data_IF_151661737742
#
_entry.id   IF_151661737742
#
_cell.length_a   1.000
_cell.length_b   1.000
_cell.length_c   1.000
_cell.angle_alpha   90.00
_cell.angle_beta   90.00
_cell.angle_gamma   90.00
#
_symmetry.space_group_name_H-M   'P 1'
#
loop_
_entity.id
_entity.type
_entity.pdbx_description
1 polymer ?
#
# COMPACT_ATOMS: atom_id res chain seq x y z
N UNK A 1 11.34 5.53 -22.51
CA UNK A 1 10.55 5.67 -21.36
C UNK A 1 9.84 4.75 -21.67
N UNK A 2 10.18 3.02 -20.72
CA UNK A 2 8.75 2.31 -21.44
C UNK A 2 8.15 1.84 -20.50
N UNK A 3 8.67 2.46 -18.88
CA UNK A 3 7.70 2.49 -17.88
C UNK A 3 7.40 3.58 -17.07
N UNK A 4 6.10 3.49 -16.17
CA UNK A 4 5.64 4.63 -15.52
C UNK A 4 5.35 3.66 -13.98
N UNK A 5 5.61 4.35 -13.28
CA UNK A 5 5.26 4.36 -11.61
C UNK A 5 3.90 5.21 -11.27
N UNK A 6 2.89 4.54 -11.20
CA UNK A 6 1.51 5.17 -10.12
C UNK A 6 1.18 4.97 -9.11
N UNK A 7 1.02 5.98 -8.18
CA UNK A 7 1.24 6.00 -7.23
C UNK A 7 -0.52 6.51 -6.63
N UNK A 8 -0.94 5.74 -5.93
CA UNK A 8 -2.44 6.06 -5.50
C UNK A 8 -2.21 6.47 -4.10
N UNK A 9 -2.38 7.99 -4.16
CA UNK A 9 -2.42 8.64 -2.44
C UNK A 9 -3.84 9.23 -1.95
N UNK A 10 -4.02 8.20 -0.63
CA UNK A 10 -5.07 8.65 0.30
C UNK A 10 -4.81 8.72 1.33
N UNK A 11 -6.04 9.09 1.88
CA UNK A 11 -6.31 9.40 3.42
C UNK A 11 -5.59 8.00 5.00
N UNK A 12 -5.42 6.81 3.86
CA UNK A 12 -5.10 6.06 5.08
C UNK A 12 -3.88 5.34 4.20
N UNK A 13 -3.41 5.63 3.18
CA UNK A 13 -1.50 5.55 3.10
C UNK A 13 -0.61 6.36 3.77
N UNK A 14 0.13 5.67 4.14
CA UNK A 14 1.10 6.52 5.46
C UNK A 14 1.41 7.70 4.53
N UNK A 15 1.99 9.06 4.46
CA UNK A 15 2.82 9.83 4.12
C UNK A 15 4.31 9.61 4.16
N UNK A 16 4.63 8.58 4.55
CA UNK A 16 5.91 7.99 4.90
C UNK A 16 6.22 7.19 3.49
N UNK A 17 5.42 5.89 3.30
CA UNK A 17 5.13 5.72 2.07
C UNK A 17 5.00 5.83 0.99
N UNK A 18 4.15 7.28 0.61
CA UNK A 18 4.61 8.21 -0.72
C UNK A 18 5.72 8.80 -0.97
N UNK A 19 6.15 9.19 0.00
CA UNK A 19 8.11 9.68 0.17
C UNK A 19 8.59 8.62 -0.41
N UNK A 20 8.86 7.62 0.35
CA UNK A 20 9.75 6.71 -0.02
C UNK A 20 9.60 6.01 -1.53
N UNK A 21 7.99 5.75 -1.50
CA UNK A 21 8.26 5.67 -3.93
C UNK A 21 8.42 6.70 -4.46
N UNK A 22 8.55 7.68 -3.78
CA UNK A 22 8.93 9.16 -4.60
C UNK A 22 10.47 9.34 -4.61
N UNK A 23 11.04 8.71 -3.60
CA UNK A 23 12.64 8.14 -3.56
C UNK A 23 13.15 7.53 -4.65
N UNK A 24 12.07 6.44 -3.94
CA UNK A 24 13.19 5.15 -5.00
C UNK A 24 12.86 5.81 -6.87
N UNK A 25 11.43 6.33 -7.35
CA UNK A 25 11.33 6.41 -8.73
C UNK A 25 12.46 7.81 -9.09
N UNK A 26 12.80 8.40 -8.24
CA UNK A 26 14.20 9.52 -8.44
C UNK A 26 15.32 8.40 -8.85
N UNK A 27 15.68 7.54 -7.68
CA UNK A 27 16.49 6.97 -7.66
C UNK A 27 16.88 5.84 -9.21
N UNK A 28 15.61 5.32 -9.56
CA UNK A 28 15.80 4.68 -10.60
C UNK A 28 15.18 5.36 -11.97
N UNK A 29 15.00 6.81 -11.96
CA UNK A 29 15.10 7.08 -13.64
C UNK A 29 13.39 7.05 -13.45
N UNK A 30 12.75 6.82 -12.79
CA UNK A 30 11.30 6.31 -13.58
C UNK A 30 10.57 7.04 -13.16
N UNK A 31 9.53 7.77 -14.35
CA UNK A 31 8.60 8.48 -14.11
C UNK A 31 7.51 8.57 -13.02
N UNK A 32 6.72 9.29 -12.04
CA UNK A 32 5.88 8.96 -11.58
C UNK A 32 5.03 9.48 -11.70
N UNK A 33 4.15 9.29 -11.72
CA UNK A 33 2.55 9.80 -11.65
C UNK A 33 1.67 9.77 -10.11
N UNK A 34 1.18 10.84 -9.16
CA UNK A 34 0.26 10.46 -7.90
C UNK A 34 -0.92 10.92 -8.48
N UNK A 35 -1.40 10.14 -8.02
CA UNK A 35 -3.29 10.15 -7.73
C UNK A 35 -4.10 10.05 -6.90
N UNK A 36 -4.40 11.39 -6.24
CA UNK A 36 -5.01 11.79 -5.28
C UNK A 36 -6.27 11.17 -5.34
N UNK A 37 -6.86 10.22 -4.07
CA UNK A 37 -8.13 10.24 -3.93
C UNK A 37 -8.31 10.11 -2.66
N UNK A 38 -9.86 10.58 -2.36
CA UNK A 38 -10.25 10.84 -1.01
C UNK A 38 -10.71 9.07 0.26
N UNK A 39 -11.50 9.50 0.76
CA UNK A 39 -12.02 8.06 1.78
C UNK A 39 -13.37 7.65 1.06
N UNK A 40 -12.76 6.60 -0.16
CA UNK A 40 -13.61 5.79 -0.59
C UNK A 40 -15.35 5.51 -0.07
N UNK A 41 -16.25 6.30 -0.68
CA UNK A 41 -17.54 5.93 0.05
C UNK A 41 -17.76 4.95 0.22
N UNK A 42 -17.41 3.59 -0.47
CA UNK A 42 -17.62 1.95 0.18
C UNK A 42 -16.73 1.81 1.21
N UNK A 43 -15.63 2.67 1.74
CA UNK A 43 -14.82 2.45 2.79
C UNK A 43 -15.30 3.12 4.09
N UNK A 44 -16.39 3.85 3.85
CA UNK A 44 -16.66 5.09 4.74
C UNK A 44 -16.71 4.50 6.25
N UNK A 45 -17.31 2.55 6.06
CA UNK A 45 -17.70 2.33 7.76
C UNK A 45 -16.46 0.95 7.87
N UNK A 46 -15.21 1.36 7.71
CA UNK A 46 -14.01 0.19 7.80
C UNK A 46 -15.35 -0.92 7.25
N UNK A 47 -15.63 -1.75 6.51
CA UNK A 47 -16.17 -2.78 6.04
C UNK A 47 -15.12 -4.18 6.19
N UNK A 48 -15.58 -5.43 6.67
CA UNK A 48 -14.64 -6.39 6.40
C UNK A 48 -14.15 -6.63 4.83
N UNK A 49 -15.07 -6.52 3.96
CA UNK A 49 -14.42 -6.43 2.70
C UNK A 49 -13.19 -5.34 1.98
N UNK A 50 -13.18 -4.45 3.29
CA UNK A 50 -12.28 -3.08 2.63
C UNK A 50 -10.99 -3.44 1.42
N UNK A 51 -10.55 -4.06 1.70
CA UNK A 51 -9.59 -4.26 1.07
C UNK A 51 -9.75 -4.88 -0.67
N UNK A 52 -10.72 -5.36 -1.21
CA UNK A 52 -11.31 -5.82 -2.68
C UNK A 52 -12.08 -4.40 -2.97
N UNK A 53 -12.57 -3.93 -1.99
CA UNK A 53 -13.42 -2.79 -2.57
C UNK A 53 -12.11 -1.47 -2.73
N UNK A 54 -11.09 -1.43 -1.98
CA UNK A 54 -10.36 -0.30 -1.92
C UNK A 54 -9.65 -0.64 -3.44
N UNK A 55 -8.90 -1.98 -3.62
CA UNK A 55 -8.29 -2.92 -4.68
C UNK A 55 -9.11 -2.43 -5.98
N UNK A 56 -10.22 -2.77 -6.09
CA UNK A 56 -10.88 -2.92 -7.20
C UNK A 56 -11.10 -0.93 -7.84
N UNK A 57 -11.69 -0.29 -6.46
CA UNK A 57 -11.73 1.09 -6.72
C UNK A 57 -10.52 1.47 -7.47
N UNK A 58 -9.42 1.25 -6.85
CA UNK A 58 -7.99 1.76 -7.19
C UNK A 58 -7.56 1.55 -8.60
N UNK A 59 -7.62 -0.03 -8.39
CA UNK A 59 -6.67 -0.08 -9.98
C UNK A 59 -7.89 0.34 -11.09
N UNK A 60 -8.90 -0.24 -11.00
CA UNK A 60 -9.79 0.29 -11.93
C UNK A 60 -9.80 1.68 -12.33
N UNK A 61 -9.19 2.53 -11.47
CA UNK A 61 -8.62 4.12 -11.75
C UNK A 61 -7.54 4.66 -12.25
N UNK A 62 -6.56 3.28 -11.80
CA UNK A 62 -4.56 3.25 -12.06
C UNK A 62 -5.13 2.50 -13.29
N UNK A 63 -5.79 1.82 -13.84
CA UNK A 63 -5.95 1.29 -15.11
C UNK A 63 -5.96 2.30 -16.37
N UNK A 64 -6.97 2.75 -15.94
CA UNK A 64 -7.95 3.90 -16.84
C UNK A 64 -7.08 5.09 -17.06
N UNK A 65 -6.15 5.43 -16.19
CA UNK A 65 -4.91 6.56 -15.83
C UNK A 65 -3.87 6.25 -16.98
N UNK A 66 -3.51 5.05 -17.07
CA UNK A 66 -2.44 4.24 -17.37
C UNK A 66 -2.53 4.01 -18.98
N UNK A 67 -3.53 3.55 -19.44
CA UNK A 67 -4.31 3.65 -20.66
C UNK A 67 -4.35 5.48 -21.44
N UNK A 68 -4.88 6.47 -20.90
CA UNK A 68 -4.95 7.64 -21.26
C UNK A 68 -3.25 8.15 -21.43
N UNK A 69 -2.52 7.72 -20.38
CA UNK A 69 -1.06 7.81 -21.27
C UNK A 69 -0.43 7.21 -21.66
N UNK A 70 -0.89 6.24 -22.61
CA UNK A 70 -0.49 5.32 -23.69
C UNK A 70 0.12 3.80 -23.21
N UNK A 71 0.06 3.79 -21.71
CA UNK A 71 0.52 2.56 -20.89
C UNK A 71 -0.41 1.27 -21.06
N UNK A 72 -0.68 0.78 -22.11
CA UNK A 72 -2.30 -0.92 -22.02
C UNK A 72 -1.69 -1.63 -21.17
N UNK A 73 -0.94 -1.85 -20.48
CA UNK A 73 -0.75 -3.11 -19.20
C UNK A 73 -0.34 -1.79 -17.88
N UNK A 74 -0.79 -2.05 -16.94
CA UNK A 74 -0.78 -2.12 -15.51
C UNK A 74 -0.32 -3.41 -14.52
N UNK A 75 0.70 -3.32 -14.32
CA UNK A 75 1.15 -4.39 -12.84
C UNK A 75 1.15 -4.05 -11.70
N UNK A 76 1.26 -5.12 -10.51
CA UNK A 76 1.18 -4.74 -9.26
C UNK A 76 1.91 -5.30 -8.61
N UNK A 77 2.59 -5.58 -7.53
CA UNK A 77 3.52 -5.77 -6.94
C UNK A 77 3.45 -7.63 -5.78
N UNK A 78 2.43 -8.30 -5.97
CA UNK A 78 1.56 -9.14 -5.15
C UNK A 78 2.88 -10.60 -5.55
N UNK A 79 3.35 -11.21 -4.63
CA UNK A 79 4.34 -12.25 -4.84
C UNK A 79 3.65 -13.42 -3.81
N UNK A 80 4.62 -14.23 -3.78
CA UNK A 80 4.75 -15.36 -3.56
C UNK A 80 3.23 -15.71 -1.94
N UNK A 81 4.14 -15.06 -0.78
CA UNK A 81 3.44 -14.42 0.70
C UNK A 81 2.40 -14.09 0.34
N UNK A 82 2.26 -13.79 -0.61
CA UNK A 82 0.34 -13.08 -0.31
C UNK A 82 -0.80 -14.10 -1.07
N UNK A 83 -0.20 -15.25 -1.20
CA UNK A 83 -0.95 -16.51 -1.77
C UNK A 83 -1.59 -17.00 -0.35
N UNK A 84 -0.68 -17.61 0.45
CA UNK A 84 -0.99 -17.90 1.71
C UNK A 84 -2.06 -18.00 3.16
N UNK A 85 -2.73 -15.98 2.34
CA UNK A 85 -3.75 -15.85 2.83
C UNK A 85 -4.89 -15.49 1.87
N UNK A 86 -6.38 -15.63 1.89
CA UNK A 86 -7.50 -15.76 1.55
C UNK A 86 -7.97 -14.23 1.58
N UNK A 87 -6.55 -13.25 0.66
CA UNK A 87 -6.84 -12.14 0.40
C UNK A 87 -7.78 -11.24 -0.28
N UNK A 88 -8.89 -10.72 0.11
CA UNK A 88 -9.63 -10.16 -0.95
C UNK A 88 -9.39 -9.52 -1.44
N UNK A 89 -8.56 -8.46 -1.43
CA UNK A 89 -7.81 -7.83 -1.89
C UNK A 89 -7.46 -8.33 -3.86
N UNK A 90 -7.02 -9.76 -3.50
CA UNK A 90 -6.08 -10.19 -4.55
C UNK A 90 -7.28 -10.85 -5.79
N UNK A 91 -8.49 -10.97 -4.67
CA UNK A 91 -9.76 -11.22 -6.19
C UNK A 91 -9.81 -10.06 -6.76
N UNK A 92 -9.75 -8.63 -6.61
CA UNK A 92 -10.06 -7.88 -7.33
C UNK A 92 -9.00 -7.57 -8.17
N UNK A 93 -7.66 -7.88 -8.39
CA UNK A 93 -6.64 -7.90 -8.90
C UNK A 93 -7.17 -8.58 -10.18
N UNK A 94 -7.37 -9.90 -9.56
CA UNK A 94 -7.60 -10.76 -10.89
C UNK A 94 -9.02 -10.44 -12.12
N UNK A 95 -9.81 -10.22 -10.98
CA UNK A 95 -11.33 -10.26 -11.93
C UNK A 95 -10.73 -8.48 -12.82
N UNK A 96 -9.93 -7.67 -12.52
CA UNK A 96 -9.45 -6.61 -13.31
C UNK A 96 -8.72 -7.02 -14.33
N UNK A 97 -7.93 -8.34 -14.02
CA UNK A 97 -6.93 -8.85 -15.26
C UNK A 97 -5.63 -8.54 -15.32
N UNK A 98 -5.46 -7.66 -13.80
CA UNK A 98 -3.93 -6.89 -13.26
C UNK A 98 -2.94 -7.95 -13.14
N UNK A 99 -1.93 -8.01 -13.72
CA UNK A 99 -0.96 -8.89 -13.61
C UNK A 99 0.08 -8.84 -12.59
N UNK A 100 0.50 -9.72 -11.99
CA UNK A 100 1.43 -9.73 -10.78
C UNK A 100 2.65 -10.64 -11.18
N UNK A 101 4.04 -9.53 -11.77
CA UNK A 101 5.32 -10.04 -12.23
C UNK A 101 5.73 -11.48 -11.46
N UNK A 102 5.79 -10.84 -9.70
CA UNK A 102 6.85 -11.28 -8.90
C UNK A 102 5.99 -12.50 -8.90
N UNK A 103 4.91 -12.67 -8.95
CA UNK A 103 3.99 -13.68 -8.81
C UNK A 103 3.66 -14.86 -9.88
N UNK A 104 3.85 -14.54 -10.90
CA UNK A 104 4.43 -15.07 -12.11
C UNK A 104 5.87 -15.52 -12.03
N UNK A 105 6.74 -14.90 -11.39
CA UNK A 105 8.07 -15.54 -11.38
C UNK A 105 8.50 -16.36 -9.91
N UNK A 106 7.19 -16.81 -9.30
CA UNK A 106 7.36 -17.55 -8.20
C UNK A 106 8.52 -17.02 -7.33
N UNK A 107 8.51 -15.70 -7.15
CA UNK A 107 9.29 -14.87 -6.12
C UNK A 107 8.56 -14.66 -5.08
N UNK A 108 8.96 -15.12 -3.87
CA UNK A 108 8.47 -14.75 -2.28
C UNK A 108 9.02 -13.11 -1.80
N UNK A 109 8.97 -12.76 -1.04
CA UNK A 109 9.64 -11.71 -0.47
C UNK A 109 11.05 -11.53 0.16
N UNK A 110 11.77 -12.75 0.22
CA UNK A 110 12.96 -12.69 0.49
C UNK A 110 13.67 -12.98 -0.72
N UNK A 111 13.15 -13.79 -2.06
CA UNK A 111 13.96 -13.32 -3.28
C UNK A 111 13.79 -12.09 -3.54
N UNK A 112 12.95 -10.91 -3.75
CA UNK A 112 12.84 -9.95 -4.24
C UNK A 112 13.40 -8.86 -3.29
N UNK A 113 14.05 -9.05 -1.78
CA UNK A 113 14.69 -8.58 -1.21
C UNK A 113 15.98 -8.58 -1.91
N UNK A 114 16.48 -9.78 -1.94
CA UNK A 114 17.48 -10.45 -2.46
C UNK A 114 18.12 -9.87 -4.32
N UNK A 115 16.61 -9.18 -4.76
CA UNK A 115 17.10 -8.96 -6.17
C UNK A 115 17.10 -7.23 -5.64
N UNK A 116 16.93 -7.05 -4.67
CA UNK A 116 16.46 -5.20 -4.52
C UNK A 116 17.64 -5.34 -4.16
N UNK A 117 18.81 -5.35 -3.21
CA UNK A 117 20.28 -5.85 -2.78
C UNK A 117 21.09 -6.28 -4.27
N UNK A 118 21.20 -6.82 -4.91
CA UNK A 118 21.90 -7.47 -5.67
C UNK A 118 21.65 -5.92 -6.92
N UNK A 119 20.36 -5.62 -7.39
CA UNK A 119 20.40 -4.24 -7.80
C UNK A 119 20.92 -2.58 -6.94
N UNK A 120 21.39 -2.75 -5.93
CA UNK A 120 22.21 -1.46 -5.44
C UNK A 120 21.27 -0.76 -4.91
N UNK A 121 19.48 -1.12 -4.30
CA UNK A 121 18.64 -0.77 -3.72
C UNK A 121 19.62 0.00 -2.30
N UNK A 122 18.94 0.71 -1.62
CA UNK A 122 19.56 0.94 -0.18
C UNK A 122 18.85 0.11 1.06
N UNK A 123 19.45 -0.19 1.72
CA UNK A 123 18.36 -1.17 2.56
C UNK A 123 16.90 -0.64 2.95
N UNK A 124 17.33 0.71 3.52
CA UNK A 124 15.79 1.40 3.39
C UNK A 124 14.75 0.69 2.63
N UNK A 125 14.94 0.63 1.30
CA UNK A 125 14.11 -0.12 0.69
C UNK A 125 14.33 -1.91 0.67
N UNK A 126 15.52 -2.31 0.21
CA UNK A 126 15.67 -3.91 0.29
C UNK A 126 15.15 -4.36 2.09
N UNK A 127 15.21 -3.86 3.47
CA UNK A 127 15.14 -4.51 4.28
C UNK A 127 13.90 -3.59 4.86
N UNK A 128 12.81 -2.98 4.14
CA UNK A 128 11.54 -2.16 4.26
C UNK A 128 10.13 -3.15 5.11
N UNK A 129 10.11 -2.90 6.40
CA UNK A 129 8.82 -3.73 6.97
C UNK A 129 7.92 -3.56 5.97
N UNK A 130 7.25 -4.66 6.41
CA UNK A 130 5.57 -4.68 5.57
C UNK A 130 4.82 -3.77 6.20
N UNK A 131 4.44 -2.62 5.35
CA UNK A 131 3.52 -2.09 6.02
C UNK A 131 1.91 -2.11 5.49
N UNK A 132 0.43 -2.37 5.90
CA UNK A 132 -0.55 -2.17 6.08
C UNK A 132 -1.08 -1.07 6.37
N UNK A 133 -2.46 -0.54 5.35
CA UNK A 133 -2.96 0.60 5.37
C UNK A 133 -3.16 0.89 6.50
N UNK A 134 -3.80 1.92 6.91
CA UNK A 134 -4.22 2.62 8.31
C UNK A 134 -5.60 2.34 8.75
N UNK A 135 -6.52 1.41 7.62
CA UNK A 135 -7.69 1.04 8.35
C UNK A 135 -7.64 0.12 8.71
N UNK A 136 -6.55 -0.57 8.80
CA UNK A 136 -6.31 -1.98 9.36
C UNK A 136 -6.08 -1.44 11.18
N UNK A 137 -5.88 -0.38 11.23
CA UNK A 137 -5.77 0.31 12.78
C UNK A 137 -6.84 0.73 13.62
N UNK A 138 -8.18 0.44 12.45
CA UNK A 138 -9.66 0.38 13.20
C UNK A 138 -10.41 -0.49 13.04
N UNK A 139 -11.13 -0.81 14.26
CA UNK A 139 -12.16 -1.79 14.13
C UNK A 139 -12.89 -1.85 13.19
N UNK A 140 -13.78 -3.14 12.19
CA UNK A 140 -14.16 -3.14 11.22
C UNK A 140 -15.76 -2.00 11.64
N UNK A 141 -16.44 -1.82 10.80
CA UNK A 141 -17.87 -1.59 10.37
C UNK A 141 -17.68 -0.12 11.13
N UNK A 142 -16.68 0.97 12.08
CA UNK A 142 -16.39 1.86 12.46
C UNK A 142 -16.43 3.12 11.35
N UNK A 143 -17.16 4.68 11.75
CA UNK A 143 -16.87 5.46 10.63
C UNK A 143 -15.27 5.95 10.49
N UNK A 144 -14.86 6.18 9.56
CA UNK A 144 -13.32 6.61 9.01
C UNK A 144 -13.44 7.42 8.54
N UNK A 145 -12.78 8.74 9.40
CA UNK A 145 -12.59 10.13 9.24
C UNK A 145 -10.92 9.87 9.28
N UNK A 146 -10.52 11.38 7.85
CA UNK A 146 -9.14 12.14 8.10
C UNK A 146 -8.33 12.14 9.39
N UNK A 147 -9.22 12.61 10.24
CA UNK A 147 -8.76 13.45 11.66
C UNK A 147 -8.41 11.97 12.62
N UNK A 148 -9.04 11.08 12.17
CA UNK A 148 -8.65 9.60 12.88
C UNK A 148 -8.00 8.86 12.49
N UNK A 149 -7.37 9.07 10.82
CA UNK A 149 -6.07 8.46 10.21
C UNK A 149 -5.09 9.56 10.61
N UNK A 150 -5.15 10.80 10.42
CA UNK A 150 -4.05 11.33 11.00
C UNK A 150 -3.64 11.33 11.64
N UNK A 151 -4.36 11.27 13.04
CA UNK A 151 -3.74 10.51 14.57
C UNK A 151 -3.04 9.46 14.33
N UNK A 152 -3.78 8.36 14.00
CA UNK A 152 -2.88 6.84 13.83
C UNK A 152 -1.48 7.10 12.84
N UNK A 153 -1.44 7.80 12.02
CA UNK A 153 -0.75 7.99 11.38
C UNK A 153 0.77 9.40 12.08
N UNK A 154 0.22 9.72 12.74
CA UNK A 154 0.93 10.99 13.40
C UNK A 154 1.78 9.87 14.68
N UNK A 155 0.83 9.42 15.03
CA UNK A 155 1.24 8.48 16.34
C UNK A 155 2.37 7.22 16.04
N UNK A 156 2.31 6.80 14.92
CA UNK A 156 3.24 5.56 14.30
C UNK A 156 4.45 6.28 14.28
N UNK A 157 4.43 7.64 13.12
CA UNK A 157 5.07 8.43 12.93
C UNK A 157 6.32 9.04 14.52
N UNK A 158 5.44 9.07 15.12
CA UNK A 158 6.30 9.18 16.10
C UNK A 158 6.59 7.96 17.30
N UNK A 159 6.12 6.90 16.90
CA UNK A 159 7.11 6.22 17.93
C UNK A 159 8.19 5.21 17.12
N UNK A 160 8.08 5.43 15.84
CA UNK A 160 9.71 5.15 14.75
C UNK A 160 10.96 6.24 15.00
N UNK A 161 10.12 7.50 15.37
CA UNK A 161 11.48 8.63 15.63
C UNK A 161 11.78 7.80 16.90
N UNK A 162 11.04 7.06 17.93
CA UNK A 162 11.82 6.43 18.89
C UNK A 162 12.91 5.38 18.97
N UNK A 163 12.70 4.59 17.32
CA UNK A 163 13.26 3.70 17.05
C UNK A 163 12.49 2.48 17.15
N UNK A 164 11.30 2.48 17.27
CA UNK A 164 10.46 1.45 17.43
C UNK A 164 9.97 0.69 16.00
N UNK A 165 10.47 0.18 15.20
CA UNK A 165 10.09 -0.02 14.29
C UNK A 165 9.52 -0.99 13.89
N UNK A 166 7.76 -1.49 12.80
CA UNK A 166 7.08 -1.99 12.66
C UNK A 166 5.61 -2.21 13.44
N UNK A 167 5.89 -1.15 14.72
CA UNK A 167 5.30 -0.93 15.57
C UNK A 167 3.41 -0.31 14.70
N UNK A 168 2.60 -0.59 15.80
CA UNK A 168 1.32 -0.17 14.99
C UNK A 168 0.10 0.56 16.43
N UNK A 169 -0.12 1.01 15.77
CA UNK A 169 -1.54 1.71 16.99
C UNK A 169 -2.66 1.67 16.95
N UNK A 170 -4.02 0.25 17.59
CA UNK A 170 -4.58 0.29 17.14
C UNK A 170 -5.83 1.34 17.66
N UNK A 171 -6.70 1.79 17.22
CA UNK A 171 -7.83 2.32 18.03
C UNK A 171 -9.02 1.52 18.33
N UNK A 172 -9.39 1.57 19.69
CA UNK A 172 -10.25 0.73 20.16
C UNK A 172 -11.43 1.65 21.03
N UNK A 173 -13.13 1.47 20.38
CA UNK A 173 -13.82 2.75 21.10
C UNK A 173 -13.45 3.90 20.55
N UNK A 174 -13.52 4.71 21.72
CA UNK A 174 -13.20 6.58 21.51
C UNK A 174 -12.11 7.16 22.24
N UNK A 175 -11.55 6.05 23.31
CA UNK A 175 -10.69 6.47 24.20
C UNK A 175 -9.48 5.30 24.05
N UNK A 176 -9.44 4.44 23.61
CA UNK A 176 -8.47 3.50 24.08
C UNK A 176 -7.39 3.15 22.47
N UNK A 177 -6.08 4.04 22.93
CA UNK A 177 -4.95 3.35 21.83
C UNK A 177 -4.26 2.60 22.35
N UNK A 178 -4.47 1.03 21.57
CA UNK A 178 -3.03 0.10 22.01
C UNK A 178 -1.96 0.25 20.86
N UNK A 179 -0.88 -0.13 21.33
CA UNK A 179 0.55 -0.16 20.91
C UNK A 179 1.12 -1.81 20.34
N UNK A 180 1.13 -2.22 19.21
CA UNK A 180 1.30 -3.44 19.37
C UNK A 180 3.01 -3.26 18.68
N UNK A 181 3.70 -4.14 19.11
CA UNK A 181 5.60 -3.83 19.09
C UNK A 181 6.05 -5.38 18.27
#
# INVERSE_FOLDING_TARGET
>A
DHCLALTARTPYVMEEEVRDSTALCRRLGVRQEKLAFPILPALANNPPLRCYLCKHALFSSLAARAAEMGFPLLADGSNLDDLDDSRPGRKALQELGIPSPFLEASMDKADIRRLACRLGLPESVSGKPAYACLLTRLEHNRPVTEVLLRRVDAAESFLRTLGLKGCRVRVHGDSLARIEL
#
